data_IF_047336222544
#
_entry.id   IF_047336222544
#
_cell.length_a   1.000
_cell.length_b   1.000
_cell.length_c   1.000
_cell.angle_alpha   90.00
_cell.angle_beta   90.00
_cell.angle_gamma   90.00
#
_symmetry.space_group_name_H-M   'P 1'
#
loop_
_entity.id
_entity.type
_entity.pdbx_description
1 polymer ?
#
# COMPACT_ATOMS: atom_id res chain seq x y z
N UNK A 1 -2.49 -38.81 12.19
CA UNK A 1 -3.23 -37.83 11.03
C UNK A 1 -1.85 -37.53 10.39
N UNK A 2 -1.86 -37.61 8.73
CA UNK A 2 -0.88 -37.08 8.20
C UNK A 2 -0.94 -35.39 8.13
N UNK A 3 0.48 -34.99 7.70
CA UNK A 3 0.69 -33.38 7.83
C UNK A 3 -0.36 -33.29 6.48
N UNK A 4 -0.87 -31.39 6.50
CA UNK A 4 -1.91 -31.20 5.16
C UNK A 4 -0.63 -31.27 3.74
N UNK A 5 -1.07 -31.98 2.99
CA UNK A 5 -0.38 -31.68 1.92
C UNK A 5 -0.05 -29.60 1.35
N UNK A 6 0.88 -29.47 1.05
CA UNK A 6 1.88 -28.53 1.14
C UNK A 6 0.96 -27.48 0.09
N UNK A 7 0.00 -28.04 -0.50
CA UNK A 7 -0.21 -27.47 -1.84
C UNK A 7 -1.59 -26.41 -1.68
N UNK A 8 -2.15 -26.68 -0.02
CA UNK A 8 -3.32 -26.23 0.16
C UNK A 8 -3.38 -25.13 1.14
N UNK A 9 -2.12 -24.66 0.97
CA UNK A 9 -1.37 -23.27 1.61
C UNK A 9 -2.00 -21.64 0.68
N UNK A 10 -2.39 -22.11 -0.31
CA UNK A 10 -2.64 -20.75 -1.67
C UNK A 10 -3.91 -21.25 -2.51
N UNK A 11 -4.75 -21.24 -1.65
CA UNK A 11 -6.42 -21.62 -2.10
C UNK A 11 -7.28 -20.86 -1.89
N UNK A 12 -7.23 -19.83 -0.98
CA UNK A 12 -7.88 -18.47 -1.16
C UNK A 12 -7.92 -17.38 -1.63
N UNK A 13 -9.11 -17.04 -2.86
CA UNK A 13 -9.22 -15.41 -2.92
C UNK A 13 -10.03 -14.89 -2.12
N UNK A 14 -9.04 -13.69 -1.65
CA UNK A 14 -9.97 -12.70 -0.20
C UNK A 14 -10.16 -11.35 -0.98
N UNK A 15 -11.65 -11.10 -0.78
CA UNK A 15 -11.81 -9.59 -1.04
C UNK A 15 -11.48 -8.77 0.02
N UNK A 16 -10.46 -7.98 -0.09
CA UNK A 16 -9.89 -7.01 0.81
C UNK A 16 -11.10 -5.67 0.85
N UNK A 17 -11.83 -5.49 1.87
CA UNK A 17 -12.43 -4.06 1.94
C UNK A 17 -11.98 -3.55 3.12
N UNK A 18 -10.90 -2.21 2.88
CA UNK A 18 -10.18 -1.32 3.22
C UNK A 18 -10.92 -0.22 3.24
N UNK A 19 -12.00 0.19 2.99
CA UNK A 19 -12.80 1.50 3.12
C UNK A 19 -12.12 2.41 2.39
N UNK A 20 -12.10 3.85 3.17
CA UNK A 20 -11.60 4.92 2.74
C UNK A 20 -9.92 4.74 2.34
N UNK A 21 -9.99 5.50 1.62
CA UNK A 21 -8.14 5.12 1.54
C UNK A 21 -7.40 6.62 0.65
N UNK A 22 -6.39 6.78 1.24
CA UNK A 22 -5.66 7.94 0.44
C UNK A 22 -4.75 7.17 -0.16
N UNK A 23 -4.42 7.61 -1.37
CA UNK A 23 -3.50 7.09 -2.68
C UNK A 23 -3.30 8.22 -3.14
N UNK A 24 -1.13 7.65 -3.25
CA UNK A 24 -0.15 8.83 -4.39
C UNK A 24 0.29 7.89 -5.46
N UNK A 25 0.86 7.90 -6.37
CA UNK A 25 1.93 7.58 -7.13
C UNK A 25 2.84 7.89 -7.30
N UNK A 26 4.01 7.38 -6.59
CA UNK A 26 5.63 7.66 -6.84
C UNK A 26 6.23 7.15 -8.09
N UNK A 27 7.03 8.30 -8.18
CA UNK A 27 7.93 8.04 -9.67
C UNK A 27 9.32 7.99 -9.10
N UNK A 28 10.15 7.21 -9.02
CA UNK A 28 11.41 6.57 -8.42
C UNK A 28 11.95 5.46 -7.87
N UNK A 29 12.36 5.63 -7.08
CA UNK A 29 13.26 4.31 -6.61
C UNK A 29 12.38 3.88 -5.58
N UNK A 30 11.99 2.54 -5.09
CA UNK A 30 11.41 2.38 -4.08
C UNK A 30 12.10 1.73 -2.61
N UNK A 31 12.83 2.71 -2.28
CA UNK A 31 13.56 3.13 -0.92
C UNK A 31 13.59 5.12 -1.04
N UNK A 32 13.18 5.45 -1.52
CA UNK A 32 12.69 6.53 -1.98
C UNK A 32 10.62 6.97 -1.62
N UNK A 33 9.72 6.14 -1.39
CA UNK A 33 8.67 5.81 -1.21
C UNK A 33 8.13 6.99 -0.12
N UNK A 34 9.44 6.73 0.98
CA UNK A 34 9.40 7.48 2.60
C UNK A 34 8.85 8.79 1.79
N UNK A 35 9.53 9.33 0.99
CA UNK A 35 8.55 11.27 0.53
C UNK A 35 7.75 11.34 0.44
N UNK A 36 6.97 10.62 -0.74
CA UNK A 36 5.65 9.99 -0.77
C UNK A 36 4.72 9.59 -0.04
N UNK A 37 4.78 8.84 0.76
CA UNK A 37 4.23 8.17 2.26
C UNK A 37 3.91 9.68 2.97
N UNK A 38 5.10 10.67 3.43
CA UNK A 38 5.12 11.58 3.95
C UNK A 38 4.54 12.98 3.67
N UNK A 39 4.11 12.40 2.25
CA UNK A 39 3.11 13.69 1.88
C UNK A 39 1.95 13.28 1.72
N UNK A 40 1.52 12.28 2.02
CA UNK A 40 0.13 11.20 2.07
C UNK A 40 0.18 11.56 3.49
N UNK A 41 1.20 11.50 4.20
CA UNK A 41 0.46 11.19 5.67
C UNK A 41 0.17 13.13 6.18
N UNK A 42 0.74 14.04 5.23
CA UNK A 42 0.47 15.68 5.96
C UNK A 42 -0.72 15.93 5.29
N UNK A 43 -1.22 15.44 3.99
CA UNK A 43 -2.39 14.99 3.86
C UNK A 43 -3.56 14.90 4.31
N UNK A 44 -3.34 13.61 5.13
CA UNK A 44 -4.39 12.81 5.78
C UNK A 44 -4.44 13.77 6.95
N UNK A 45 -3.37 14.02 7.58
CA UNK A 45 -3.42 15.04 8.97
C UNK A 45 -4.36 16.25 8.72
N UNK A 46 -3.97 16.91 7.47
CA UNK A 46 -4.97 18.40 7.64
C UNK A 46 -6.45 17.65 6.90
N UNK A 47 -6.79 16.22 6.58
CA UNK A 47 -7.67 16.38 6.35
C UNK A 47 -8.70 15.73 7.56
N UNK A 48 -7.76 15.54 8.92
CA UNK A 48 -8.40 15.39 10.21
C UNK A 48 -8.61 13.41 10.22
N UNK A 49 -7.81 13.34 9.19
CA UNK A 49 -8.10 11.48 8.82
C UNK A 49 -6.53 10.90 9.92
N UNK A 50 -6.99 9.78 10.19
CA UNK A 50 -5.59 9.00 10.26
C UNK A 50 -5.21 7.99 9.53
N UNK A 51 -3.78 7.19 9.01
CA UNK A 51 -3.81 6.18 8.59
C UNK A 51 -4.32 4.83 9.40
N UNK A 52 -4.97 3.48 8.39
CA UNK A 52 -5.28 2.74 9.60
C UNK A 52 -5.07 1.74 8.50
N UNK A 53 -5.43 -0.04 8.97
CA UNK A 53 -4.78 -0.51 8.74
C UNK A 53 -3.64 -1.16 7.86
N UNK A 54 -3.63 -2.34 7.10
CA UNK A 54 -2.20 -2.40 6.12
C UNK A 54 -1.87 -1.05 5.16
N UNK A 55 -0.54 -1.28 4.79
CA UNK A 55 -0.36 -0.41 3.74
C UNK A 55 -0.05 -1.31 2.54
N UNK A 56 -0.52 -0.41 1.37
CA UNK A 56 -0.60 -1.29 0.01
C UNK A 56 0.60 -1.04 -1.02
N UNK A 57 1.50 -1.47 -1.34
CA UNK A 57 2.77 -1.07 -2.72
C UNK A 57 1.88 -1.74 -4.10
N UNK A 58 1.51 -0.79 -5.08
CA UNK A 58 1.28 -1.64 -6.59
C UNK A 58 2.13 -1.14 -7.16
N UNK A 59 2.99 -2.16 -7.46
CA UNK A 59 4.70 -1.95 -8.66
C UNK A 59 3.55 -1.91 -9.86
N UNK A 60 3.54 -0.84 -10.67
CA UNK A 60 3.31 -0.56 -11.95
C UNK A 60 4.02 -0.95 -13.10
N UNK A 61 5.67 -0.99 -12.45
CA UNK A 61 7.00 -1.20 -13.49
C UNK A 61 7.34 -2.40 -13.25
N UNK A 62 7.96 -3.10 -13.68
CA UNK A 62 9.14 -3.99 -13.94
C UNK A 62 10.35 -3.75 -13.31
N UNK A 63 11.20 -3.73 -12.18
CA UNK A 63 12.79 -3.25 -12.03
C UNK A 63 13.61 -3.99 -12.73
N UNK A 64 13.29 -4.79 -13.54
CA UNK A 64 14.02 -5.53 -15.00
C UNK A 64 14.26 -4.94 -16.07
N UNK A 65 13.27 -4.04 -16.23
CA UNK A 65 12.91 -3.16 -17.58
C UNK A 65 13.22 -1.93 -17.21
N UNK A 66 12.77 -0.72 -16.07
CA UNK A 66 12.46 -0.27 -15.95
C UNK A 66 14.00 0.79 -14.93
N UNK A 67 14.42 1.76 -15.45
CA UNK A 67 15.55 2.50 -14.84
C UNK A 67 14.56 3.20 -12.97
N UNK A 68 15.37 2.88 -12.57
CA UNK A 68 15.28 3.20 -10.92
C UNK A 68 13.89 4.57 -10.95
N UNK A 69 15.10 5.96 -11.66
CA UNK A 69 14.57 6.87 -11.53
C UNK A 69 12.91 6.94 -12.13
N UNK A 70 12.30 5.83 -13.00
CA UNK A 70 11.21 5.74 -14.12
C UNK A 70 10.48 5.01 -13.48
N UNK A 71 10.87 3.98 -12.62
CA UNK A 71 9.69 3.19 -11.56
C UNK A 71 8.45 4.09 -11.11
N UNK A 72 7.21 3.09 -10.79
CA UNK A 72 6.35 3.46 -10.71
C UNK A 72 5.45 2.69 -9.49
N UNK A 73 5.20 3.25 -8.83
CA UNK A 73 4.33 2.18 -7.21
C UNK A 73 3.50 3.15 -7.14
N UNK A 74 1.79 2.36 -7.07
CA UNK A 74 0.92 3.14 -6.52
C UNK A 74 1.23 2.97 -4.40
N UNK A 75 1.33 4.27 -4.34
CA UNK A 75 0.81 3.98 -2.24
C UNK A 75 -0.19 4.02 -2.17
N UNK A 76 -0.49 3.21 -1.84
CA UNK A 76 -1.79 3.07 -1.23
C UNK A 76 -2.36 2.82 0.54
N UNK A 77 -3.03 3.55 1.22
CA UNK A 77 -3.39 3.43 2.61
C UNK A 77 -4.52 3.58 3.08
N UNK A 78 -5.02 2.88 3.88
CA UNK A 78 -6.45 3.16 4.30
C UNK A 78 -6.54 4.06 5.08
N UNK A 79 -7.72 4.91 5.43
CA UNK A 79 -7.44 5.59 6.83
C UNK A 79 -9.09 5.96 7.34
N UNK A 80 -8.82 6.33 8.41
CA UNK A 80 -10.31 6.59 9.04
C UNK A 80 -10.38 8.04 9.84
N UNK A 81 -11.51 8.22 10.38
CA UNK A 81 -11.03 9.68 11.12
C UNK A 81 -10.36 9.57 12.39
N UNK A 82 -9.91 10.78 12.17
CA UNK A 82 -8.83 10.92 13.11
C UNK A 82 -9.43 11.09 14.64
N UNK A 83 -10.87 11.54 14.55
CA UNK A 83 -11.80 11.46 15.53
C UNK A 83 -12.55 10.52 16.17
N UNK A 84 -11.60 9.43 16.30
CA UNK A 84 -12.64 8.04 16.83
C UNK A 84 -13.07 8.74 18.71
N UNK A 85 -14.13 8.24 18.94
CA UNK A 85 -14.85 7.91 19.89
C UNK A 85 -13.69 7.07 20.89
#
# INVERSE_FOLDING_TARGET
>A
MPAPDKIDLYKSLERINEGQCVQMPHVGPYDCEHETIALMRKFTENARLKFAGPHHEIYLSDPRRVLPDRLKTILRQPVANGNGT
#
